data_IF_203417900588
#
_entry.id   IF_203417900588
#
_cell.length_a   1.000
_cell.length_b   1.000
_cell.length_c   1.000
_cell.angle_alpha   90.00
_cell.angle_beta   90.00
_cell.angle_gamma   90.00
#
_symmetry.space_group_name_H-M   'P 1'
#
loop_
_entity.id
_entity.type
_entity.pdbx_description
1 polymer ?
#
# COMPACT_ATOMS: atom_id res chain seq x y z
N UNK A 1 6.44 -4.38 11.85
CA UNK A 1 5.08 -3.21 11.99
C UNK A 1 5.38 -3.15 10.61
N UNK A 2 4.27 -3.28 9.46
CA UNK A 2 3.94 -2.93 7.96
C UNK A 2 2.69 -2.65 7.72
N UNK A 3 2.82 -1.12 7.71
CA UNK A 3 2.04 -0.76 6.83
C UNK A 3 2.56 0.03 5.65
N UNK A 4 2.01 -1.08 4.36
CA UNK A 4 2.17 -0.48 3.12
C UNK A 4 1.81 0.74 2.28
N UNK A 5 2.09 1.74 2.35
CA UNK A 5 0.73 2.86 1.81
C UNK A 5 1.37 3.06 0.51
N UNK A 6 0.56 3.01 -0.88
CA UNK A 6 1.12 3.09 -2.09
C UNK A 6 0.06 4.37 -2.44
N UNK A 7 0.13 5.26 -3.10
CA UNK A 7 -0.70 6.16 -3.83
C UNK A 7 0.07 6.43 -5.24
N UNK A 8 -0.31 7.46 -6.03
CA UNK A 8 0.15 8.04 -7.45
C UNK A 8 0.28 9.05 -7.51
N UNK A 9 0.74 9.80 -8.21
CA UNK A 9 0.56 11.33 -8.35
C UNK A 9 -0.79 11.64 -9.69
N UNK A 10 -1.13 10.89 -10.24
CA UNK A 10 -2.02 10.71 -11.23
C UNK A 10 -2.09 10.18 -12.22
N UNK A 11 -2.55 9.90 -13.41
CA UNK A 11 -2.27 9.66 -14.94
C UNK A 11 -2.49 8.22 -14.92
N UNK A 12 -3.46 7.59 -14.33
CA UNK A 12 -3.78 6.17 -13.50
C UNK A 12 -2.82 4.64 -14.23
N UNK A 13 -1.65 4.99 -13.13
CA UNK A 13 -0.56 3.87 -13.73
C UNK A 13 -0.79 2.48 -13.46
N UNK A 14 -1.69 2.09 -13.04
CA UNK A 14 -2.43 1.12 -12.21
C UNK A 14 -2.25 1.07 -10.88
N UNK A 15 -2.08 1.86 -10.05
CA UNK A 15 -1.91 1.86 -8.91
C UNK A 15 -2.84 0.79 -8.11
N UNK A 16 -4.17 0.82 -8.20
CA UNK A 16 -4.82 -0.19 -7.57
C UNK A 16 -4.93 -1.68 -8.19
N UNK A 17 -4.43 -1.86 -9.64
CA UNK A 17 -4.06 -2.93 -9.84
C UNK A 17 -2.63 -3.73 -9.42
N UNK A 18 -1.98 -2.38 -9.02
CA UNK A 18 -0.65 -2.90 -8.79
C UNK A 18 -0.82 -3.09 -7.10
N UNK A 19 -1.74 -2.80 -6.59
CA UNK A 19 -1.61 -2.73 -4.41
C UNK A 19 -2.23 -4.15 -4.26
N UNK A 20 -3.56 -4.39 -5.47
CA UNK A 20 -4.02 -5.59 -5.77
C UNK A 20 -3.02 -6.82 -5.80
N UNK A 21 -2.43 -6.76 -6.72
CA UNK A 21 -1.42 -7.77 -7.06
C UNK A 21 -0.21 -7.59 -6.13
N UNK A 22 0.23 -6.57 -5.56
CA UNK A 22 0.87 -6.81 -4.08
C UNK A 22 0.53 -7.27 -3.21
N UNK A 23 -0.73 -7.32 -2.73
CA UNK A 23 -1.36 -8.08 -1.72
C UNK A 23 -1.52 -9.47 -2.21
N UNK A 24 -1.98 -10.01 -3.52
CA UNK A 24 -2.34 -11.72 -3.47
C UNK A 24 -0.92 -12.23 -3.78
N UNK A 25 0.08 -11.07 -3.58
CA UNK A 25 1.83 -11.47 -3.94
C UNK A 25 2.39 -12.26 -2.31
N UNK A 26 2.27 -10.88 -1.45
CA UNK A 26 2.94 -10.77 -0.51
C UNK A 26 2.89 -11.72 0.58
N UNK A 27 3.78 -12.10 1.09
CA UNK A 27 4.33 -13.17 1.94
C UNK A 27 4.20 -13.84 3.23
N UNK A 28 3.53 -13.14 3.64
CA UNK A 28 2.30 -13.53 4.90
C UNK A 28 0.74 -12.84 4.35
N UNK A 29 0.33 -12.86 5.31
CA UNK A 29 -0.74 -12.75 5.57
C UNK A 29 -1.19 -11.06 5.19
N UNK A 30 -1.94 -10.63 4.40
CA UNK A 30 -2.04 -9.16 4.31
C UNK A 30 -3.66 -8.68 4.11
N UNK A 31 -3.65 -7.85 4.01
CA UNK A 31 -5.50 -7.16 3.98
C UNK A 31 -5.26 -5.69 3.25
N UNK A 32 -5.72 -5.89 2.06
CA UNK A 32 -5.37 -4.53 0.99
C UNK A 32 -6.60 -3.86 1.62
N UNK A 33 -6.06 -2.35 1.91
CA UNK A 33 -7.45 -1.53 2.45
C UNK A 33 -7.37 -0.66 1.08
N UNK A 34 -8.66 -0.46 0.72
CA UNK A 34 -8.86 0.44 -0.45
C UNK A 34 -9.43 2.09 -0.18
N UNK A 35 -8.26 2.81 0.07
CA UNK A 35 -8.87 4.21 0.38
C UNK A 35 -8.70 5.09 -0.29
N UNK A 36 -8.75 4.52 -1.74
CA UNK A 36 -9.21 5.85 -2.52
C UNK A 36 -10.28 6.76 -2.45
N UNK A 37 -10.08 8.02 -2.16
CA UNK A 37 -11.52 8.95 -1.94
C UNK A 37 -11.89 9.25 -3.04
N UNK A 38 -11.05 8.72 -4.24
CA UNK A 38 -12.53 8.91 -5.97
C UNK A 38 -12.41 7.13 -6.26
N UNK A 39 -13.66 6.49 -5.59
CA UNK A 39 -13.15 4.92 -5.90
C UNK A 39 -13.88 4.65 -6.83
N UNK A 40 -13.30 3.62 -7.76
CA UNK A 40 -13.42 3.10 -8.99
C UNK A 40 -14.01 1.80 -8.69
N UNK A 41 -14.09 1.22 -7.81
CA UNK A 41 -14.41 -0.15 -7.40
C UNK A 41 -14.13 -0.99 -8.06
N UNK A 42 -12.49 -0.79 -8.78
CA UNK A 42 -11.86 -1.93 -9.40
C UNK A 42 -11.92 -3.58 -9.03
N UNK A 43 -11.63 -3.70 -8.02
CA UNK A 43 -11.85 -4.63 -7.07
C UNK A 43 -12.99 -5.74 -6.79
N UNK A 44 -13.69 -4.82 -7.04
CA UNK A 44 -15.02 -5.26 -6.04
C UNK A 44 -15.85 -5.66 -7.73
N UNK A 45 -16.19 -4.88 -8.64
CA UNK A 45 -16.45 -5.26 -9.88
C UNK A 45 -15.56 -5.95 -10.96
N UNK A 46 -14.33 -5.92 -11.01
CA UNK A 46 -13.33 -6.47 -11.66
C UNK A 46 -12.89 -7.85 -11.03
N UNK A 47 -12.14 -8.03 -10.13
CA UNK A 47 -11.59 -8.95 -9.27
C UNK A 47 -12.12 -10.06 -9.07
N UNK A 48 -13.35 -9.62 -8.19
CA UNK A 48 -14.51 -10.28 -7.17
C UNK A 48 -15.77 -10.23 -8.79
N UNK A 49 -15.79 -9.71 -9.49
CA UNK A 49 -16.93 -10.18 -10.25
C UNK A 49 -18.30 -9.55 -9.74
N UNK A 50 -18.31 -8.49 -8.75
CA UNK A 50 -19.30 -8.51 -8.40
C UNK A 50 -19.61 -9.07 -7.45
N UNK A 51 -19.55 -10.31 -6.44
CA UNK A 51 -19.45 -11.02 -6.13
C UNK A 51 -19.30 -10.99 -4.59
N UNK A 52 -19.36 -9.73 -3.97
CA UNK A 52 -19.17 -9.71 -2.64
C UNK A 52 -20.27 -9.49 -1.76
N UNK A 53 -19.63 -10.29 -0.18
CA UNK A 53 -20.54 -10.18 0.58
C UNK A 53 -21.25 -8.51 0.97
N UNK A 54 -22.70 -8.25 2.07
CA UNK A 54 -23.04 -7.35 2.24
C UNK A 54 -21.84 -6.61 3.25
N UNK A 55 -20.66 -6.10 3.22
CA UNK A 55 -19.83 -5.22 3.79
C UNK A 55 -20.38 -3.46 3.98
N UNK A 56 -19.70 -2.81 4.89
CA UNK A 56 -19.74 -1.28 4.70
C UNK A 56 -17.89 -0.41 4.54
N UNK A 57 -17.64 -1.79 4.97
CA UNK A 57 -15.82 -1.39 4.14
C UNK A 57 -15.15 -0.45 5.36
N UNK A 58 -14.67 0.76 4.91
CA UNK A 58 -14.29 1.68 5.66
C UNK A 58 -15.15 2.86 6.84
N UNK A 59 -16.37 2.38 5.77
CA UNK A 59 -17.74 3.47 6.56
C UNK A 59 -18.63 2.74 7.56
N UNK A 60 -18.08 1.40 7.15
CA UNK A 60 -19.01 0.47 8.50
C UNK A 60 -17.67 0.36 9.37
N UNK A 61 -16.02 0.83 9.27
CA UNK A 61 -15.29 0.50 10.42
C UNK A 61 -15.63 2.04 11.38
N UNK A 62 -16.03 3.24 10.50
CA UNK A 62 -15.69 4.33 11.14
C UNK A 62 -17.21 4.66 12.22
N UNK A 63 -18.39 3.84 11.45
CA UNK A 63 -19.48 4.00 12.63
C UNK A 63 -19.12 2.62 13.56
N UNK A 64 -18.61 1.85 13.63
CA UNK A 64 -18.24 0.61 14.32
C UNK A 64 -17.17 1.37 15.75
N UNK A 65 -16.19 1.94 15.23
CA UNK A 65 -15.49 2.94 16.34
C UNK A 65 -16.00 3.85 17.10
N UNK A 66 -17.00 4.27 16.29
CA UNK A 66 -17.79 5.49 17.49
C UNK A 66 -18.80 5.20 17.65
N UNK A 67 -19.07 3.85 17.85
CA UNK A 67 -19.95 3.08 18.61
C UNK A 67 -19.47 2.53 19.51
N UNK A 68 -18.08 2.29 20.06
CA UNK A 68 -17.23 1.89 20.86
C UNK A 68 -16.46 0.34 20.47
N UNK A 69 -16.53 -0.07 19.25
CA UNK A 69 -16.64 -1.43 19.34
C UNK A 69 -14.71 -1.56 19.19
N UNK A 70 -14.14 -2.79 19.54
CA UNK A 70 -13.44 -2.92 19.16
C UNK A 70 -12.65 -3.20 17.89
N UNK A 71 -11.69 -2.03 17.74
CA UNK A 71 -10.94 -1.82 16.11
C UNK A 71 -10.80 -3.04 15.46
N UNK A 72 -9.77 -3.79 15.95
CA UNK A 72 -9.24 -5.27 15.85
C UNK A 72 -10.63 -6.07 14.69
N UNK A 73 -11.26 -6.06 16.13
CA UNK A 73 -12.73 -7.19 15.66
C UNK A 73 -12.93 -6.19 14.51
N UNK A 74 -13.20 -5.15 14.72
CA UNK A 74 -13.87 -4.59 13.51
C UNK A 74 -13.71 -4.48 12.46
N UNK A 75 -12.59 -4.61 11.95
CA UNK A 75 -11.09 -4.51 10.59
C UNK A 75 -11.39 -6.40 10.56
N UNK A 76 -11.99 -7.08 11.14
CA UNK A 76 -11.85 -8.50 10.62
C UNK A 76 -13.21 -8.59 10.57
N UNK A 77 -14.10 -8.06 10.76
CA UNK A 77 -15.54 -8.61 10.75
C UNK A 77 -16.05 -7.34 9.01
N UNK A 78 -15.33 -6.61 9.11
CA UNK A 78 -15.19 -6.09 7.65
C UNK A 78 -14.38 -6.59 7.04
N UNK A 79 -13.67 -7.01 6.61
CA UNK A 79 -12.62 -7.64 5.55
C UNK A 79 -13.38 -9.12 4.71
N UNK A 80 -13.04 -8.49 3.76
CA UNK A 80 -13.35 -9.75 2.72
C UNK A 80 -12.16 -10.72 2.53
N UNK A 81 -12.34 -11.91 2.42
CA UNK A 81 -11.29 -12.85 1.82
C UNK A 81 -11.40 -12.67 0.44
N UNK A 82 -10.30 -11.85 -0.16
CA UNK A 82 -9.82 -12.18 -1.48
C UNK A 82 -9.27 -14.12 -1.50
N UNK A 83 -10.08 -14.30 -3.21
CA UNK A 83 -9.37 -15.62 -3.53
C UNK A 83 -8.07 -15.56 -4.11
N UNK A 84 -7.62 -16.42 -3.58
CA UNK A 84 -5.66 -16.45 -4.48
C UNK A 84 -5.35 -18.25 -4.21
N UNK A 85 -4.70 -18.31 -4.95
CA UNK A 85 -3.72 -20.09 -5.36
C UNK A 85 -3.23 -20.24 -4.26
N UNK A 86 -2.60 -19.29 -2.99
CA UNK A 86 -2.38 -20.14 -1.83
C UNK A 86 -3.21 -20.59 -0.92
N UNK A 87 -3.16 -21.77 -0.07
CA UNK A 87 -4.04 -21.90 0.53
C UNK A 87 -2.49 -21.66 1.90
N UNK A 88 -1.80 -21.54 2.56
CA UNK A 88 -1.04 -21.36 3.65
C UNK A 88 -1.06 -20.06 4.13
N UNK A 89 -1.78 -19.09 3.56
CA UNK A 89 -2.16 -17.77 3.82
C UNK A 89 -3.20 -16.90 3.35
N UNK A 90 -3.58 -16.04 4.15
CA UNK A 90 -4.65 -15.22 3.95
C UNK A 90 -4.84 -14.04 3.65
N UNK A 91 -5.25 -13.57 2.28
CA UNK A 91 -5.54 -12.32 1.66
C UNK A 91 -7.12 -12.09 2.08
N UNK A 92 -7.20 -10.70 2.36
CA UNK A 92 -8.46 -9.98 2.59
C UNK A 92 -8.41 -8.40 2.24
N UNK A 93 -10.05 -8.02 1.60
CA UNK A 93 -10.02 -6.86 1.23
C UNK A 93 -10.68 -5.98 1.80
N UNK A 94 -10.49 -4.79 2.74
CA UNK A 94 -11.22 -4.24 3.42
C UNK A 94 -11.44 -3.15 2.32
N UNK A 95 -12.61 -2.56 1.85
CA UNK A 95 -13.54 -2.51 0.93
C UNK A 95 -13.43 -0.46 1.12
N UNK A 96 -13.63 -0.01 0.16
CA UNK A 96 -13.47 1.60 0.36
C UNK A 96 -14.57 1.89 0.43
N UNK A 97 -14.68 3.16 -0.22
CA UNK A 97 -15.78 4.25 -0.16
C UNK A 97 -16.62 3.57 -1.17
N UNK A 98 -18.17 3.89 -0.90
CA UNK A 98 -19.24 3.37 -1.86
C UNK A 98 -19.70 4.44 -2.76
N UNK A 99 -18.91 5.94 -2.74
CA UNK A 99 -19.48 6.87 -3.79
C UNK A 99 -18.31 8.44 -3.09
N UNK A 100 -18.43 9.31 -4.00
CA UNK A 100 -17.17 10.27 -3.52
C UNK A 100 -18.24 10.97 -2.16
N UNK A 101 -17.03 11.82 -1.65
CA UNK A 101 -17.27 12.12 -0.17
C UNK A 101 -17.61 11.83 1.01
N UNK A 102 -17.66 10.25 0.89
CA UNK A 102 -17.59 9.47 2.17
C UNK A 102 -16.28 9.48 2.61
N UNK A 103 -15.09 9.78 2.01
CA UNK A 103 -14.02 9.69 2.57
C UNK A 103 -14.05 10.61 3.63
N UNK A 104 -14.28 11.86 3.52
CA UNK A 104 -14.37 13.26 4.66
C UNK A 104 -15.05 12.43 6.18
N UNK A 105 -16.43 11.54 5.79
CA UNK A 105 -16.69 10.76 7.17
C UNK A 105 -15.81 9.95 7.90
N UNK A 106 -14.33 9.71 7.03
CA UNK A 106 -13.03 8.98 8.41
C UNK A 106 -12.73 9.73 9.20
N UNK A 107 -12.51 11.00 8.96
CA UNK A 107 -11.93 12.08 9.83
C UNK A 107 -11.03 11.65 10.94
N UNK A 108 -11.81 11.56 12.16
CA UNK A 108 -10.96 11.00 13.82
C UNK A 108 -10.68 9.45 13.51
N UNK A 109 -11.94 8.50 12.90
CA UNK A 109 -11.77 6.99 12.38
C UNK A 109 -10.04 6.26 12.16
N UNK A 110 -9.36 7.91 11.17
CA UNK A 110 -7.98 7.10 10.97
C UNK A 110 -7.45 6.90 11.82
N UNK A 111 -7.20 7.64 12.72
CA UNK A 111 -6.17 7.33 14.04
C UNK A 111 -6.45 5.93 14.32
N UNK A 112 -8.08 5.47 15.29
CA UNK A 112 -8.45 4.40 15.76
C UNK A 112 -8.28 3.10 14.13
N UNK A 113 -8.08 3.47 13.19
CA UNK A 113 -7.90 2.53 11.93
C UNK A 113 -6.33 2.25 11.99
N UNK A 114 -5.75 3.37 11.60
CA UNK A 114 -4.05 2.91 11.88
C UNK A 114 -3.68 2.09 12.93
N UNK A 115 -4.32 2.48 14.35
CA UNK A 115 -4.11 1.61 15.41
C UNK A 115 -4.30 0.17 15.08
N UNK A 116 -5.67 -0.26 14.97
CA UNK A 116 -6.23 -1.54 14.48
C UNK A 116 -5.13 -2.16 13.68
N UNK A 117 -4.59 -1.62 12.60
CA UNK A 117 -3.23 -1.86 11.70
C UNK A 117 -2.20 -2.41 12.07
N UNK A 118 -1.74 -1.53 12.93
CA UNK A 118 -0.71 -1.63 13.86
C UNK A 118 -0.97 -3.02 14.83
N UNK A 119 -2.01 -3.05 15.30
CA UNK A 119 -1.75 -4.50 16.25
C UNK A 119 -2.29 -4.70 15.30
N UNK A 120 -2.22 -5.25 14.22
CA UNK A 120 -2.91 -6.72 13.51
C UNK A 120 -1.85 -7.17 13.14
N UNK A 121 -0.29 -6.13 12.71
CA UNK A 121 0.78 -6.94 12.95
C UNK A 121 1.76 -7.62 13.47
N UNK A 122 1.28 -7.55 15.01
CA UNK A 122 1.58 -7.84 16.15
C UNK A 122 0.88 -9.92 15.96
N UNK A 123 -0.18 -9.56 15.09
CA UNK A 123 -0.79 -10.82 14.73
C UNK A 123 -0.18 -11.41 13.57
N UNK A 124 0.94 -11.48 13.04
CA UNK A 124 1.22 -11.46 11.64
C UNK A 124 0.75 -11.02 10.50
N UNK A 125 0.05 -10.16 10.19
CA UNK A 125 -0.89 -9.60 9.14
C UNK A 125 -0.56 -8.01 9.22
N UNK A 126 0.27 -7.99 7.63
CA UNK A 126 0.41 -6.58 6.98
C UNK A 126 -0.79 -6.18 6.52
N UNK A 127 -0.67 -4.53 6.41
CA UNK A 127 -1.84 -3.95 5.53
C UNK A 127 -0.74 -3.31 4.09
N UNK A 128 -1.57 -3.15 3.53
CA UNK A 128 -1.13 -2.68 2.23
C UNK A 128 -2.59 -2.24 1.86
N UNK A 129 -2.18 -0.49 1.78
CA UNK A 129 -3.39 0.52 1.60
C UNK A 129 -3.00 1.12 0.40
N UNK A 130 -4.04 1.27 -0.81
CA UNK A 130 -4.35 1.82 -1.62
C UNK A 130 -4.94 3.56 -1.12
N UNK A 131 -4.09 3.93 -1.65
CA UNK A 131 -4.69 5.56 -0.72
C UNK A 131 -4.82 7.04 -2.23
N UNK A 132 -5.09 5.85 -3.12
CA UNK A 132 -5.60 6.42 -4.40
C UNK A 132 -4.84 8.12 -5.08
N UNK A 133 -4.76 9.25 -5.37
CA UNK A 133 -4.29 9.79 -5.94
C UNK A 133 -3.89 10.78 -5.04
N UNK A 134 -2.72 11.42 -4.98
CA UNK A 134 -2.21 12.65 -4.37
C UNK A 134 -3.02 13.58 -5.12
N UNK A 135 -3.56 14.50 -4.34
CA UNK A 135 -4.48 15.93 -4.83
C UNK A 135 -4.90 16.37 -3.28
N UNK A 136 -6.01 17.87 -3.90
CA UNK A 136 -6.33 18.06 -2.85
C UNK A 136 -6.94 17.32 -1.44
N UNK A 137 -7.37 16.33 -1.87
CA UNK A 137 -7.23 15.63 -0.33
C UNK A 137 -6.26 15.07 -0.07
N UNK A 138 -5.78 15.42 1.20
CA UNK A 138 -4.42 15.18 1.43
C UNK A 138 -4.32 13.64 2.26
N UNK A 139 -3.05 12.86 2.28
CA UNK A 139 -3.34 11.65 2.91
C UNK A 139 -3.59 11.88 4.16
N UNK A 140 -4.07 11.09 4.92
CA UNK A 140 -4.49 11.36 6.36
C UNK A 140 -3.13 11.10 7.06
N UNK A 141 -2.79 12.49 7.45
CA UNK A 141 -1.35 12.25 8.41
C UNK A 141 -1.05 11.16 9.37
N UNK A 142 -2.14 10.78 10.16
CA UNK A 142 -1.72 9.57 10.90
C UNK A 142 -1.57 8.12 10.24
N UNK A 143 -1.84 8.23 8.82
CA UNK A 143 -1.14 7.09 7.72
C UNK A 143 0.22 6.96 7.20
N UNK A 144 -0.15 8.25 7.40
CA UNK A 144 1.57 9.11 6.35
C UNK A 144 2.42 8.66 7.54
N UNK A 145 2.35 9.37 8.48
CA UNK A 145 3.00 9.06 9.78
C UNK A 145 3.62 7.63 10.46
N UNK A 146 2.87 6.84 9.83
CA UNK A 146 2.92 5.50 10.60
C UNK A 146 3.32 4.39 9.61
N UNK A 147 3.51 5.23 8.31
CA UNK A 147 3.02 4.02 7.05
C UNK A 147 4.83 3.94 7.39
N UNK A 148 4.99 2.85 7.09
CA UNK A 148 6.59 1.31 7.35
C UNK A 148 7.14 1.96 5.78
N UNK A 149 6.25 2.01 4.90
CA UNK A 149 7.15 2.52 3.59
C UNK A 149 5.61 3.43 2.75
N UNK A 150 6.39 4.29 1.74
CA UNK A 150 5.14 5.06 0.79
C UNK A 150 5.84 4.71 -0.16
N UNK A 151 5.15 3.94 -1.47
CA UNK A 151 5.04 3.40 -2.43
C UNK A 151 4.47 4.73 -3.87
N UNK A 152 5.27 4.95 -4.04
CA UNK A 152 5.07 6.17 -5.49
C UNK A 152 4.88 5.83 -6.36
N UNK A 153 3.36 5.08 -6.96
CA UNK A 153 3.15 4.23 -8.28
C UNK A 153 3.16 5.32 -9.34
N UNK A 154 4.02 5.30 -10.32
CA UNK A 154 3.80 6.21 -11.38
C UNK A 154 4.93 5.21 -12.85
N UNK A 155 4.10 5.90 -14.02
CA UNK A 155 4.62 4.89 -15.36
C UNK A 155 5.88 5.63 -15.92
N UNK A 156 6.29 5.07 -16.51
CA UNK A 156 7.70 5.54 -17.14
C UNK A 156 7.80 6.60 -18.66
N UNK A 157 6.02 6.92 -19.15
CA UNK A 157 5.91 7.82 -19.55
C UNK A 157 6.26 9.03 -19.51
N UNK A 158 6.61 10.08 -20.14
CA UNK A 158 6.63 11.76 -19.96
C UNK A 158 5.48 12.21 -19.83
N UNK A 159 4.46 11.96 -20.20
CA UNK A 159 2.56 12.77 -19.01
C UNK A 159 2.48 12.10 -17.70
N UNK A 160 3.56 10.78 -17.15
CA UNK A 160 3.02 10.15 -15.97
C UNK A 160 4.28 10.71 -15.26
N UNK A 161 5.15 11.41 -15.89
CA UNK A 161 6.50 11.56 -14.94
C UNK A 161 6.27 13.21 -15.03
N UNK A 162 5.36 13.92 -15.81
CA UNK A 162 5.33 15.84 -15.52
C UNK A 162 3.76 15.73 -14.23
N UNK A 163 3.47 14.48 -14.12
CA UNK A 163 2.35 13.88 -12.97
C UNK A 163 3.02 14.62 -12.04
N UNK A 164 4.44 13.42 -11.43
CA UNK A 164 5.27 13.00 -10.47
C UNK A 164 6.21 15.00 -10.10
N UNK A 165 6.54 15.63 -11.53
CA UNK A 165 6.87 16.88 -11.09
C UNK A 165 6.31 17.67 -10.66
N UNK A 166 4.84 17.70 -11.13
CA UNK A 166 3.83 18.51 -10.17
C UNK A 166 3.86 18.27 -8.60
N UNK A 167 4.18 17.30 -8.23
CA UNK A 167 3.61 16.76 -6.89
C UNK A 167 5.19 16.35 -6.27
N UNK A 168 6.63 17.15 -6.61
CA UNK A 168 7.52 16.90 -5.56
C UNK A 168 7.82 17.17 -4.42
N UNK A 169 7.08 18.10 -4.34
CA UNK A 169 7.62 19.09 -3.51
C UNK A 169 6.35 18.07 -2.08
N UNK A 170 4.63 17.92 -2.56
CA UNK A 170 4.35 17.02 -1.80
C UNK A 170 4.90 15.80 -1.17
N UNK A 171 5.76 15.40 -2.20
CA UNK A 171 6.70 14.05 -2.19
C UNK A 171 7.36 14.20 -0.88
N UNK A 172 8.02 15.02 -1.48
CA UNK A 172 9.05 15.67 -0.45
C UNK A 172 9.01 15.46 0.48
N UNK A 173 7.81 16.66 1.44
CA UNK A 173 6.80 16.92 2.63
C UNK A 173 6.66 15.84 3.03
N UNK A 174 6.40 14.42 2.54
CA UNK A 174 6.12 13.35 3.18
C UNK A 174 7.19 12.83 4.35
N UNK A 175 6.91 12.85 5.69
CA UNK A 175 7.45 12.63 6.50
C UNK A 175 8.55 11.00 6.18
N UNK A 176 9.71 11.78 6.02
CA UNK A 176 10.72 10.34 5.66
C UNK A 176 11.15 10.17 6.95
N UNK A 177 10.72 10.41 8.29
CA UNK A 177 10.91 10.72 9.57
C UNK A 177 10.30 9.21 10.40
N UNK A 178 11.61 8.78 10.86
CA UNK A 178 11.27 7.92 12.11
C UNK A 178 11.20 6.44 11.55
N UNK A 179 10.09 6.24 10.97
CA UNK A 179 9.76 4.75 10.93
C UNK A 179 9.83 4.23 9.21
N UNK A 180 8.99 5.70 8.38
CA UNK A 180 8.86 4.93 6.59
C UNK A 180 10.16 5.53 5.60
N UNK A 181 9.89 4.90 4.50
CA UNK A 181 11.12 5.02 3.61
C UNK A 181 10.29 5.80 2.10
N UNK A 182 10.19 6.72 1.73
CA UNK A 182 9.17 7.47 0.31
C UNK A 182 10.34 6.84 -0.66
N UNK A 183 9.72 6.01 -1.76
CA UNK A 183 10.15 5.37 -2.66
C UNK A 183 9.06 5.70 -4.39
N UNK A 184 9.93 4.88 -5.35
CA UNK A 184 9.36 4.80 -6.68
C UNK A 184 8.72 3.58 -6.73
N UNK A 185 7.38 2.90 -7.33
CA UNK A 185 6.99 1.72 -8.24
C UNK A 185 6.85 2.38 -9.21
N UNK A 186 7.99 1.52 -10.52
CA UNK A 186 7.42 2.18 -11.70
C UNK A 186 6.79 1.21 -12.48
N UNK A 187 5.92 1.13 -13.28
CA UNK A 187 5.06 0.69 -14.21
C UNK A 187 5.00 1.19 -15.54
N UNK A 188 5.70 -0.46 -16.04
CA UNK A 188 6.29 -0.19 -17.51
C UNK A 188 7.63 0.16 -17.80
N UNK A 189 8.55 0.17 -17.35
CA UNK A 189 10.01 0.65 -17.60
C UNK A 189 10.65 0.38 -18.56
N UNK A 190 11.24 1.19 -18.88
CA UNK A 190 11.94 1.52 -20.81
C UNK A 190 11.05 2.03 -21.67
N UNK A 191 10.01 2.97 -21.10
CA UNK A 191 8.50 3.10 -21.71
C UNK A 191 8.65 4.61 -22.05
N UNK A 192 9.60 5.35 -22.58
CA UNK A 192 10.71 5.06 -22.92
C UNK A 192 11.92 4.79 -21.64
N UNK A 193 11.72 5.56 -20.42
CA UNK A 193 12.44 5.56 -19.53
C UNK A 193 12.66 4.47 -18.43
N UNK A 194 14.21 4.14 -17.95
CA UNK A 194 14.28 3.35 -16.92
C UNK A 194 14.15 3.86 -15.85
N UNK A 195 13.48 2.68 -14.89
CA UNK A 195 13.85 3.10 -13.26
C UNK A 195 14.47 3.47 -12.80
N UNK A 196 15.87 3.38 -13.33
CA UNK A 196 17.11 4.17 -12.76
C UNK A 196 17.31 5.69 -13.20
N UNK A 197 16.97 5.80 -14.37
CA UNK A 197 16.86 7.35 -14.58
C UNK A 197 15.62 7.96 -14.21
N UNK A 198 14.42 7.37 -14.13
CA UNK A 198 13.44 8.02 -13.29
C UNK A 198 14.21 8.37 -11.52
N UNK A 199 14.32 7.47 -10.83
CA UNK A 199 14.83 7.14 -9.28
C UNK A 199 15.64 8.13 -9.41
N UNK A 200 16.93 8.39 -10.33
CA UNK A 200 17.71 9.71 -10.42
C UNK A 200 17.14 10.93 -10.72
N UNK A 201 16.54 11.11 -11.83
CA UNK A 201 16.05 12.04 -11.74
C UNK A 201 14.99 12.79 -10.65
N UNK A 202 14.26 12.24 -10.05
CA UNK A 202 13.70 12.73 -8.79
C UNK A 202 14.57 12.41 -7.63
N UNK A 203 14.99 12.15 -7.18
CA UNK A 203 16.15 12.04 -6.48
C UNK A 203 15.21 10.92 -4.67
N UNK A 204 14.65 9.90 -5.89
CA UNK A 204 14.05 8.95 -4.59
C UNK A 204 14.20 7.65 -5.19
N UNK A 205 14.71 6.46 -4.38
CA UNK A 205 14.90 5.05 -4.21
C UNK A 205 14.06 4.57 -4.98
N UNK A 206 14.15 3.35 -6.05
CA UNK A 206 13.08 2.81 -6.41
C UNK A 206 12.83 1.30 -5.81
N UNK A 207 11.13 0.75 -5.40
CA UNK A 207 10.98 -0.04 -4.98
C UNK A 207 10.88 -1.17 -5.65
N UNK A 208 10.59 -1.24 -6.26
CA UNK A 208 9.98 -2.25 -7.78
C UNK A 208 9.84 -1.46 -8.98
N UNK A 209 10.09 -2.75 -9.52
CA UNK A 209 9.40 -2.44 -11.22
C UNK A 209 8.19 -3.59 -11.95
N UNK A 210 7.18 -3.06 -12.53
CA UNK A 210 5.97 -3.59 -12.40
C UNK A 210 6.30 -3.73 -13.52
N UNK A 211 5.85 -4.81 -14.32
CA UNK A 211 5.81 -4.68 -16.19
C UNK A 211 4.62 -4.74 -16.61
N UNK A 212 4.24 -3.87 -17.29
CA UNK A 212 3.14 -3.28 -18.10
C UNK A 212 2.90 -4.21 -19.16
N UNK A 213 1.69 -4.79 -18.37
CA UNK A 213 1.28 -5.78 -19.62
C UNK A 213 -0.51 -5.89 -18.78
N UNK A 214 -1.18 -5.36 -20.64
CA UNK A 214 -2.68 -4.96 -20.00
C UNK A 214 -3.81 -6.25 -19.71
N UNK A 215 -3.05 -7.27 -20.85
CA UNK A 215 -4.29 -8.28 -20.43
C UNK A 215 -3.81 -9.21 -19.07
N UNK A 216 -2.35 -9.45 -18.26
CA UNK A 216 -2.91 -9.77 -17.13
C UNK A 216 -3.14 -9.29 -16.21
N UNK A 217 -3.37 -7.50 -16.43
CA UNK A 217 -3.67 -6.52 -15.34
C UNK A 217 -5.24 -6.89 -15.27
N UNK A 218 -5.94 -6.92 -17.03
CA UNK A 218 -7.35 -7.33 -16.70
C UNK A 218 -7.85 -8.50 -16.14
N UNK A 219 -7.26 -9.10 -16.04
CA UNK A 219 -7.65 -10.05 -14.92
C UNK A 219 -7.68 -9.58 -13.29
N UNK A 220 -6.83 -8.77 -13.18
CA UNK A 220 -7.04 -8.25 -11.43
C UNK A 220 -8.24 -7.16 -11.74
N UNK A 221 -8.16 -6.07 -13.23
CA UNK A 221 -9.37 -4.78 -13.28
C UNK A 221 -10.61 -4.88 -13.36
N UNK A 222 -10.65 -5.99 -14.20
CA UNK A 222 -11.97 -6.51 -15.23
C UNK A 222 -12.55 -7.76 -15.31
N UNK A 223 -12.01 -8.36 -14.38
CA UNK A 223 -12.64 -10.09 -13.74
C UNK A 223 -12.32 -10.99 -15.33
N UNK A 224 -11.32 -10.68 -15.98
CA UNK A 224 -10.75 -11.57 -17.06
C UNK A 224 -10.23 -12.88 -16.84
N UNK A 225 -10.98 -14.04 -17.21
CA UNK A 225 -10.36 -15.36 -16.66
C UNK A 225 -8.69 -15.56 -16.78
N UNK A 226 -8.12 -15.72 -15.72
CA UNK A 226 -7.09 -16.55 -15.51
C UNK A 226 -6.30 -17.02 -16.21
N UNK A 227 -5.29 -17.18 -16.88
CA UNK A 227 -5.07 -17.86 -18.20
C UNK A 227 -3.94 -18.98 -16.81
N UNK A 228 -4.07 -20.49 -17.48
CA UNK A 228 -3.11 -21.20 -16.72
C UNK A 228 -1.87 -21.12 -16.14
N UNK A 229 -1.06 -20.09 -16.63
CA UNK A 229 0.18 -19.39 -16.69
C UNK A 229 0.26 -18.04 -15.85
N UNK A 230 -0.83 -17.54 -15.75
CA UNK A 230 -1.03 -16.14 -15.57
C UNK A 230 -0.28 -15.98 -13.93
N UNK A 231 -0.25 -16.48 -12.71
CA UNK A 231 0.54 -16.61 -11.95
C UNK A 231 2.00 -16.75 -12.01
N UNK A 232 3.00 -17.22 -12.92
CA UNK A 232 3.56 -16.91 -13.61
C UNK A 232 4.34 -16.67 -14.76
N UNK A 233 3.93 -15.47 -14.99
CA UNK A 233 3.74 -14.92 -15.84
C UNK A 233 4.74 -13.69 -15.74
N UNK A 234 4.87 -12.54 -16.66
CA UNK A 234 5.88 -11.35 -16.42
C UNK A 234 5.71 -10.99 -15.41
N UNK A 235 4.28 -10.50 -15.04
CA UNK A 235 3.54 -9.50 -14.63
C UNK A 235 3.56 -9.95 -13.15
N UNK A 236 3.01 -10.94 -13.08
CA UNK A 236 3.34 -11.59 -11.16
C UNK A 236 4.36 -12.02 -10.87
N UNK A 237 5.37 -12.21 -11.82
CA UNK A 237 7.18 -12.34 -11.46
C UNK A 237 7.29 -11.36 -10.98
N UNK A 238 7.25 -10.04 -11.92
CA UNK A 238 7.40 -8.53 -11.61
C UNK A 238 7.17 -7.86 -10.30
N UNK A 239 5.70 -8.80 -9.96
CA UNK A 239 4.98 -7.85 -8.92
C UNK A 239 5.40 -8.84 -7.31
N UNK A 240 5.54 -10.16 -7.87
CA UNK A 240 6.11 -10.61 -6.96
C UNK A 240 7.89 -10.52 -6.43
N UNK A 241 8.78 -9.77 -7.09
CA UNK A 241 9.87 -9.28 -6.94
C UNK A 241 9.84 -8.06 -6.00
N UNK A 242 8.55 -7.41 -6.45
CA UNK A 242 8.56 -6.08 -6.07
C UNK A 242 7.60 -5.93 -4.49
N UNK A 243 7.17 -7.51 -4.33
CA UNK A 243 7.01 -7.88 -2.61
C UNK A 243 8.34 -8.14 -2.35
N UNK A 244 9.05 -8.56 -2.45
CA UNK A 244 10.41 -9.41 -2.04
C UNK A 244 11.42 -7.77 -1.44
N UNK A 245 11.31 -7.31 -2.16
CA UNK A 245 11.84 -6.09 -2.24
C UNK A 245 11.15 -5.09 -1.11
N UNK A 246 10.20 -4.52 -1.11
CA UNK A 246 9.40 -4.27 -0.42
C UNK A 246 9.58 -4.29 0.81
N UNK A 247 9.33 -5.54 1.19
CA UNK A 247 9.20 -6.44 2.42
C UNK A 247 10.66 -6.40 2.91
N UNK A 248 11.48 -6.73 2.29
CA UNK A 248 13.27 -6.56 2.54
C UNK A 248 13.58 -4.97 3.00
N UNK A 249 12.98 -3.94 2.60
CA UNK A 249 13.44 -2.35 2.87
C UNK A 249 12.73 -2.29 4.27
N UNK A 250 11.26 -2.51 4.30
CA UNK A 250 10.72 -2.44 5.94
C UNK A 250 11.48 -3.28 6.77
N UNK A 251 11.91 -4.48 6.47
CA UNK A 251 12.78 -5.54 7.39
C UNK A 251 13.75 -4.56 7.49
N UNK A 252 14.57 -3.99 7.07
CA UNK A 252 15.80 -3.01 7.00
C UNK A 252 15.31 -1.95 8.12
N UNK A 253 14.26 -1.20 7.61
CA UNK A 253 13.71 0.13 8.28
C UNK A 253 13.42 -0.26 10.04
N UNK A 254 12.91 -1.11 10.24
CA UNK A 254 13.00 -1.66 11.38
C UNK A 254 14.20 -1.77 12.62
N UNK A 255 15.07 -2.72 11.38
CA UNK A 255 16.21 -2.98 12.14
C UNK A 255 17.15 -2.09 12.73
N UNK A 256 17.26 -0.51 11.70
CA UNK A 256 18.13 0.29 12.01
C UNK A 256 17.39 1.09 13.00
N UNK A 257 15.67 1.06 13.46
CA UNK A 257 15.64 2.09 14.83
C UNK A 257 15.62 0.93 16.10
N UNK A 258 16.11 -0.22 15.84
CA UNK A 258 15.48 -1.34 17.11
C UNK A 258 17.89 -1.57 17.17
N UNK A 259 18.05 -0.71 16.91
CA UNK A 259 19.54 -1.03 16.78
C UNK A 259 20.08 -0.91 18.07
N UNK A 260 21.38 -1.45 18.59
CA UNK A 260 21.61 -1.80 20.02
C UNK A 260 21.79 0.01 20.14
N UNK A 261 21.03 0.27 21.31
CA UNK A 261 21.49 0.99 21.96
C UNK A 261 23.36 0.87 23.02
N UNK A 262 24.13 1.66 21.93
CA UNK A 262 25.29 1.55 22.87
C UNK A 262 25.25 2.04 24.08
N UNK A 263 25.07 1.03 25.44
CA UNK A 263 25.19 2.07 26.61
C UNK A 263 26.44 2.09 26.62
N UNK A 264 26.95 3.46 26.41
CA UNK A 264 28.35 3.82 26.35
C UNK A 264 28.66 4.34 28.51
N UNK A 265 28.68 2.81 29.18
CA UNK A 265 28.91 2.78 30.71
C UNK A 265 30.54 3.08 30.41
N UNK A 266 30.64 4.19 30.45
CA UNK A 266 32.11 4.51 31.13
C UNK A 266 31.99 5.84 30.89
N UNK A 267 31.41 6.54 32.39
CA UNK A 267 32.30 7.07 33.31
C UNK A 267 31.81 7.63 34.74
N UNK A 268 31.94 6.43 35.57
CA UNK A 268 32.27 6.83 37.13
C UNK A 268 33.36 6.44 37.43
N UNK A 269 34.95 7.65 37.16
CA UNK A 269 35.55 7.29 37.45
C UNK A 269 35.40 7.92 39.12
N UNK A 270 35.48 7.11 40.35
CA UNK A 270 35.61 7.00 41.50
C UNK A 270 37.32 7.94 41.88
N UNK A 271 37.61 9.10 41.59
CA UNK A 271 39.03 9.20 42.50
C UNK A 271 38.27 9.30 44.37
N UNK A 272 39.16 8.96 45.11
CA UNK A 272 39.98 9.16 46.28
C UNK A 272 40.44 9.98 47.06
#
# INVERSE_FOLDING_TARGET
MSIILLTSPGGSPGLTTTALGLALTWPRDAILADADPCPGHVIESGYLTGRIPPRSGLIGLAAAFRDGADPVQAMWEETIPLPHDSEDRMVGLLSGYGHLGQASLMGAAWSSLVSAMIDLDQAGVDVIVDAGRLGPQALPESLVARASLIGIVTGSRLRQLAGLSMRVEEVEAMPSATTGTVGLVVVGPGRPYSSREIGRQFGLPVFGDVVFDAHAAAVLSDGEPAGKRWSRGRYATSVQSMAESVRERVRQAHQNITGPEIFNASVIGVAS
#
